data_IF_166267899314
#
_entry.id   IF_166267899314
#
_cell.length_a   1.000
_cell.length_b   1.000
_cell.length_c   1.000
_cell.angle_alpha   90.00
_cell.angle_beta   90.00
_cell.angle_gamma   90.00
#
_symmetry.space_group_name_H-M   'P 1'
#
loop_
_entity.id
_entity.type
_entity.pdbx_description
1 polymer ?
#
# COMPACT_ATOMS: atom_id res chain seq x y z
N UNK A 1 9.81 14.69 1.68
CA UNK A 1 9.17 14.62 2.04
C UNK A 1 9.28 14.22 1.78
N UNK A 2 9.76 14.01 1.75
CA UNK A 2 9.29 12.75 1.25
C UNK A 2 8.24 12.12 1.14
N UNK A 3 7.69 12.05 0.88
CA UNK A 3 6.98 11.56 1.35
C UNK A 3 6.55 10.19 1.61
N UNK A 4 5.98 9.89 2.35
CA UNK A 4 5.79 8.91 3.07
C UNK A 4 5.09 7.70 2.37
N UNK A 5 5.88 6.78 1.42
CA UNK A 5 4.19 5.94 0.62
C UNK A 5 3.61 5.62 1.26
N UNK A 6 3.90 4.91 2.60
CA UNK A 6 3.18 4.19 3.02
C UNK A 6 1.71 5.10 3.92
N UNK A 7 2.26 6.13 3.72
CA UNK A 7 0.84 7.05 4.66
C UNK A 7 -0.05 6.88 3.78
N UNK A 8 -0.50 5.45 3.48
CA UNK A 8 -2.04 4.98 3.05
C UNK A 8 -2.12 5.41 1.62
N UNK A 9 -0.75 5.36 0.96
CA UNK A 9 -0.88 5.31 -0.67
C UNK A 9 -0.02 3.97 -0.36
N UNK A 10 -1.05 2.39 -1.01
CA UNK A 10 -0.27 1.28 -1.33
C UNK A 10 0.04 1.23 -2.65
N UNK A 11 -0.64 2.18 -3.53
CA UNK A 11 0.17 2.00 -5.06
C UNK A 11 1.41 2.45 -5.17
N UNK A 12 1.93 3.47 -4.26
CA UNK A 12 2.96 4.02 -5.07
C UNK A 12 3.75 2.82 -3.83
N UNK A 13 3.64 2.27 -2.73
CA UNK A 13 4.29 1.67 -2.06
C UNK A 13 5.01 0.77 -2.94
N UNK A 14 3.90 0.15 -3.79
CA UNK A 14 4.56 -0.46 -5.23
C UNK A 14 4.88 0.12 -6.32
N UNK A 15 5.25 1.33 -6.19
CA UNK A 15 5.97 1.85 -7.73
C UNK A 15 4.58 1.73 -8.81
N UNK A 16 3.26 1.64 -8.69
CA UNK A 16 1.86 1.89 -8.82
C UNK A 16 1.48 3.18 -9.34
N UNK A 17 0.83 3.14 -9.93
CA UNK A 17 -0.50 3.57 -10.30
C UNK A 17 -2.17 3.20 -9.97
N UNK A 18 -3.00 4.23 -9.68
CA UNK A 18 -3.96 3.06 -8.93
C UNK A 18 -4.90 2.49 -10.05
N UNK A 19 -4.47 3.20 -11.60
CA UNK A 19 -4.95 2.57 -12.88
C UNK A 19 -4.28 1.08 -12.87
N UNK A 20 -3.63 0.16 -12.17
CA UNK A 20 -2.76 -0.69 -12.40
C UNK A 20 -3.40 -2.12 -12.16
N UNK A 21 -3.28 -3.01 -13.19
CA UNK A 21 -3.76 -4.08 -13.05
C UNK A 21 -3.51 -5.32 -12.40
N UNK A 22 -3.96 -6.52 -12.01
CA UNK A 22 -3.63 -7.39 -11.09
C UNK A 22 -2.34 -7.58 -11.14
N UNK A 23 -2.25 -7.67 -12.75
CA UNK A 23 -0.97 -8.64 -13.26
C UNK A 23 0.22 -7.54 -13.18
N UNK A 24 0.09 -6.32 -13.19
CA UNK A 24 0.58 -5.24 -12.57
C UNK A 24 1.56 -5.33 -11.34
N UNK A 25 0.63 -5.30 -10.45
CA UNK A 25 0.22 -5.63 -9.09
C UNK A 25 0.96 -6.94 -8.48
N UNK A 26 1.12 -7.90 -8.87
CA UNK A 26 2.09 -9.09 -9.00
C UNK A 26 3.34 -8.65 -9.27
N UNK A 27 3.40 -8.29 -10.14
CA UNK A 27 4.67 -8.51 -10.87
C UNK A 27 5.69 -7.23 -10.09
N UNK A 28 4.88 -5.99 -9.63
CA UNK A 28 5.78 -4.94 -9.22
C UNK A 28 6.26 -5.10 -7.50
N UNK A 29 5.12 -6.35 -6.89
CA UNK A 29 5.79 -6.83 -6.05
C UNK A 29 6.36 -8.22 -5.55
N UNK A 30 6.99 -8.75 -6.97
CA UNK A 30 7.93 -9.86 -6.92
C UNK A 30 9.19 -9.25 -7.40
N UNK A 31 9.19 -7.60 -8.10
CA UNK A 31 9.87 -7.02 -8.17
C UNK A 31 10.44 -6.47 -6.57
N UNK A 32 9.72 -5.97 -6.17
CA UNK A 32 10.39 -5.35 -4.94
C UNK A 32 10.48 -6.15 -3.45
N UNK A 33 9.95 -7.25 -3.74
CA UNK A 33 10.76 -8.01 -2.70
C UNK A 33 11.64 -8.77 -2.88
N UNK A 34 11.84 -9.01 -4.26
CA UNK A 34 13.49 -9.62 -4.60
C UNK A 34 14.62 -8.68 -4.09
N UNK A 35 14.12 -7.27 -4.73
CA UNK A 35 14.88 -6.26 -4.37
C UNK A 35 15.49 -6.31 -2.70
N UNK A 36 14.12 -5.84 -1.91
CA UNK A 36 14.65 -6.32 -0.52
C UNK A 36 14.70 -7.28 0.26
N UNK A 37 14.53 -8.31 -0.06
CA UNK A 37 15.00 -9.32 0.37
C UNK A 37 16.35 -9.67 1.11
N UNK A 38 16.03 -10.37 2.22
CA UNK A 38 17.14 -10.19 3.62
C UNK A 38 18.21 -10.14 2.72
N UNK A 39 18.67 -11.51 1.74
CA UNK A 39 19.79 -11.90 1.11
C UNK A 39 20.50 -11.18 0.56
N UNK A 40 19.75 -10.01 -0.25
CA UNK A 40 20.42 -9.38 -0.44
C UNK A 40 20.60 -7.74 -0.25
N UNK A 41 19.37 -7.70 1.21
CA UNK A 41 19.52 -6.35 1.46
C UNK A 41 18.98 -6.54 2.91
N UNK A 42 20.28 -6.41 3.46
CA UNK A 42 20.37 -6.24 4.95
C UNK A 42 20.43 -5.03 6.07
N UNK A 43 19.90 -3.71 5.00
CA UNK A 43 20.12 -2.91 5.99
C UNK A 43 18.85 -2.52 7.01
N UNK A 44 18.91 -1.53 7.51
CA UNK A 44 17.85 -1.43 8.80
C UNK A 44 16.19 -1.40 7.79
N UNK A 45 16.55 -0.25 6.97
CA UNK A 45 15.19 0.24 6.30
C UNK A 45 14.66 -1.06 5.96
N UNK A 46 15.67 -1.89 5.39
CA UNK A 46 15.16 -2.90 3.98
C UNK A 46 13.88 -4.13 4.70
N UNK A 47 14.27 -4.40 6.45
CA UNK A 47 13.26 -5.06 6.43
C UNK A 47 11.57 -4.09 6.77
N UNK A 48 11.85 -3.31 7.11
CA UNK A 48 10.79 -1.98 7.13
C UNK A 48 9.67 -2.02 5.59
N UNK A 49 10.94 -1.77 4.85
CA UNK A 49 10.12 -1.93 3.27
C UNK A 49 10.06 -3.11 3.26
N UNK A 50 9.97 -3.86 3.31
CA UNK A 50 9.86 -5.40 2.75
C UNK A 50 8.05 -5.68 3.27
N UNK A 51 8.37 -4.90 4.39
CA UNK A 51 7.12 -5.40 5.05
C UNK A 51 5.89 -4.41 4.40
N UNK A 52 6.18 -3.43 4.06
CA UNK A 52 5.45 -1.95 3.56
C UNK A 52 4.70 -3.05 2.53
N UNK A 53 5.69 -3.42 1.91
CA UNK A 53 5.82 -3.65 0.20
C UNK A 53 4.79 -5.41 0.47
N UNK A 54 4.90 -5.90 1.22
CA UNK A 54 4.07 -7.17 1.34
C UNK A 54 2.37 -6.96 2.24
N UNK A 55 2.08 -5.84 2.77
CA UNK A 55 0.84 -5.39 3.33
C UNK A 55 -0.01 -4.77 1.88
N UNK A 56 1.18 -3.67 1.43
CA UNK A 56 -0.03 -3.72 -0.37
C UNK A 56 -0.29 -4.33 -0.49
N UNK A 57 0.62 -5.56 -1.01
CA UNK A 57 0.39 -6.38 -1.76
C UNK A 57 -1.17 -7.00 -1.54
N UNK A 58 -0.92 -7.05 -0.29
CA UNK A 58 -1.84 -8.44 0.43
C UNK A 58 -3.44 -7.44 0.28
N UNK A 59 -3.02 -6.35 0.49
CA UNK A 59 -4.44 -5.09 -0.07
C UNK A 59 -4.74 -5.33 -1.61
N UNK A 60 -3.58 -4.83 -2.03
CA UNK A 60 -4.06 -4.69 -3.38
C UNK A 60 -4.39 -5.42 -4.28
N UNK A 61 -3.52 -6.66 -4.16
CA UNK A 61 -4.08 -8.34 -4.84
C UNK A 61 -5.51 -9.12 -4.74
N UNK A 62 -6.16 -8.29 -3.48
CA UNK A 62 -7.62 -9.32 -3.09
C UNK A 62 -8.48 -7.91 -3.88
N UNK A 63 -9.21 -8.70 -4.92
CA UNK A 63 -10.15 -7.53 -5.37
C UNK A 63 -11.26 -6.92 -4.96
N UNK A 64 -11.82 -7.52 -3.50
CA UNK A 64 -12.74 -7.27 -2.44
C UNK A 64 -11.99 -6.06 -1.55
N UNK A 65 -10.89 -6.48 -1.40
CA UNK A 65 -9.69 -5.25 -0.23
C UNK A 65 -9.40 -3.98 -0.94
N UNK A 66 -9.27 -4.26 -2.51
CA UNK A 66 -8.23 -3.36 -3.37
C UNK A 66 -9.82 -2.38 -3.40
N UNK A 67 -11.15 -2.93 -3.87
CA UNK A 67 -12.33 -2.01 -3.91
C UNK A 67 -12.12 -1.06 -3.17
N UNK A 68 -12.74 -1.94 -1.62
CA UNK A 68 -12.93 -0.86 -0.69
C UNK A 68 -11.28 -0.13 0.14
N UNK A 69 -10.77 -0.31 -0.50
CA UNK A 69 -9.41 0.66 -0.61
C UNK A 69 -9.57 1.80 -1.10
N UNK A 70 -10.32 1.51 -2.54
CA UNK A 70 -9.93 2.45 -3.61
C UNK A 70 -11.38 3.20 -3.04
N UNK A 71 -12.41 3.00 -2.83
CA UNK A 71 -13.39 3.57 -2.47
C UNK A 71 -13.02 4.35 -1.47
N UNK A 72 -12.74 4.17 -0.20
CA UNK A 72 -12.04 4.85 1.19
C UNK A 72 -11.17 5.89 0.77
N UNK A 73 -10.63 5.77 0.02
CA UNK A 73 -9.31 6.54 -0.17
C UNK A 73 -10.12 7.78 -1.44
N UNK A 74 -11.35 7.39 -2.37
CA UNK A 74 -11.92 8.42 -3.11
C UNK A 74 -12.55 9.31 -2.04
N UNK A 75 -13.10 8.78 -1.10
CA UNK A 75 -14.11 9.09 -0.12
C UNK A 75 -13.39 9.92 0.79
N UNK A 76 -12.29 9.77 1.48
CA UNK A 76 -11.49 10.57 1.83
C UNK A 76 -10.78 11.93 1.22
N UNK A 77 -10.65 11.65 0.15
CA UNK A 77 -10.31 13.05 -0.42
C UNK A 77 -11.51 13.51 -0.62
N UNK A 78 -12.91 13.45 -1.16
CA UNK A 78 -13.47 14.46 -1.20
C UNK A 78 -14.05 14.61 -0.20
N UNK A 79 -13.96 14.27 1.85
CA UNK A 79 -14.43 14.51 2.46
C UNK A 79 -13.51 15.52 2.70
N UNK A 80 -12.47 15.17 3.27
CA UNK A 80 -11.27 15.99 3.99
C UNK A 80 -10.45 15.40 3.30
N UNK A 81 -9.28 15.87 2.70
CA UNK A 81 -8.09 14.93 2.32
C UNK A 81 -7.07 14.95 3.16
N UNK A 82 -6.68 16.43 4.21
CA UNK A 82 -5.60 16.58 5.05
C UNK A 82 -5.59 15.75 6.59
N UNK A 83 -6.84 15.74 6.97
CA UNK A 83 -7.19 15.32 8.10
C UNK A 83 -7.48 13.83 8.51
N UNK A 84 -8.72 13.45 7.60
CA UNK A 84 -9.05 12.39 7.80
C UNK A 84 -8.27 10.73 6.89
N UNK A 85 -7.74 11.01 6.18
CA UNK A 85 -7.49 10.02 5.58
C UNK A 85 -6.89 8.89 6.09
N UNK A 86 -5.94 8.91 7.45
CA UNK A 86 -5.55 8.54 8.22
C UNK A 86 -6.06 7.48 9.04
N UNK A 87 -7.07 8.29 9.74
CA UNK A 87 -8.16 8.02 10.70
C UNK A 87 -8.80 7.38 10.15
N UNK A 88 -9.37 7.40 8.80
CA UNK A 88 -10.35 6.79 8.26
C UNK A 88 -9.86 5.11 8.10
N UNK A 89 -9.14 5.23 7.83
CA UNK A 89 -8.23 4.28 6.99
C UNK A 89 -7.75 2.99 8.09
N UNK A 90 -7.32 4.05 9.36
CA UNK A 90 -7.49 3.03 10.68
C UNK A 90 -8.28 2.54 11.23
N UNK A 91 -9.65 3.05 10.72
CA UNK A 91 -10.95 2.58 11.08
C UNK A 91 -11.85 1.60 10.69
N UNK A 92 -11.40 1.62 8.80
CA UNK A 92 -11.41 0.73 8.18
C UNK A 92 -10.71 -0.83 8.69
N UNK A 93 -9.63 -0.91 8.74
CA UNK A 93 -8.83 -2.27 9.20
C UNK A 93 -9.37 -2.47 10.74
N UNK A 94 -9.70 -1.74 11.56
CA UNK A 94 -10.39 -1.94 12.93
C UNK A 94 -11.55 -2.33 12.62
N UNK A 95 -12.31 -2.50 11.43
CA UNK A 95 -13.50 -2.86 11.28
C UNK A 95 -13.67 -3.94 10.90
N UNK A 96 -12.83 -4.33 9.90
CA UNK A 96 -12.23 -5.98 9.26
C UNK A 96 -11.72 -6.80 10.31
N UNK A 97 -11.04 -6.22 11.39
CA UNK A 97 -10.50 -7.15 12.25
C UNK A 97 -11.24 -7.71 13.34
#
# INVERSE_FOLDING_TARGET
MPNNPSNGDLYATLGLRSNATLGDIKKAFRSQASRLHPDKNTGPNAARDFAAVHEAYSVLSDPEKRQTYDENRRRSLLDNPLETAGQIWQGYFNRLV
#
